data_IF_621683867894
#
_entry.id   IF_621683867894
#
_cell.length_a   1.000
_cell.length_b   1.000
_cell.length_c   1.000
_cell.angle_alpha   90.00
_cell.angle_beta   90.00
_cell.angle_gamma   90.00
#
_symmetry.space_group_name_H-M   'P 1'
#
loop_
_entity.id
_entity.type
_entity.pdbx_description
1 polymer ?
#
# COMPACT_ATOMS: atom_id res chain seq x y z
N UNK A 1 -25.33 18.27 16.96
CA UNK A 1 -24.71 17.03 16.14
C UNK A 1 -23.66 18.05 15.23
N UNK A 2 -22.65 17.65 14.86
CA UNK A 2 -21.75 18.47 14.08
C UNK A 2 -22.37 18.09 12.61
N UNK A 3 -22.32 19.29 11.71
CA UNK A 3 -22.27 19.15 10.27
C UNK A 3 -21.01 18.44 9.59
N UNK A 4 -21.79 17.69 8.50
CA UNK A 4 -20.58 16.94 8.05
C UNK A 4 -19.38 18.09 7.40
N UNK A 5 -19.58 19.11 7.21
CA UNK A 5 -18.27 20.17 6.70
C UNK A 5 -17.42 20.66 8.21
N UNK A 6 -18.04 20.59 9.43
CA UNK A 6 -17.20 20.70 10.72
C UNK A 6 -16.93 19.37 10.96
N UNK A 7 -17.11 18.25 10.74
CA UNK A 7 -16.52 16.76 10.89
C UNK A 7 -15.31 16.82 10.02
N UNK A 8 -15.44 17.20 8.29
CA UNK A 8 -14.47 17.20 7.49
C UNK A 8 -13.17 18.32 8.06
N UNK A 9 -13.47 19.26 8.91
CA UNK A 9 -12.76 20.41 8.92
C UNK A 9 -11.83 20.10 9.92
N UNK A 10 -12.68 19.38 11.07
CA UNK A 10 -11.65 18.89 11.98
C UNK A 10 -10.82 17.28 12.04
N UNK A 11 -11.49 16.63 10.99
CA UNK A 11 -9.93 15.54 10.87
C UNK A 11 -9.05 16.04 10.07
N UNK A 12 -8.94 17.45 9.16
CA UNK A 12 -8.03 18.37 8.46
C UNK A 12 -7.58 18.87 9.29
N UNK A 13 -8.26 19.29 11.01
CA UNK A 13 -7.21 19.70 11.53
C UNK A 13 -6.15 18.87 12.56
N UNK A 14 -6.79 17.88 12.77
CA UNK A 14 -6.36 16.50 13.64
C UNK A 14 -5.42 15.89 12.30
N UNK A 15 -5.37 15.42 11.27
CA UNK A 15 -4.91 14.38 10.52
C UNK A 15 -3.96 14.86 9.20
N UNK A 16 -4.40 16.04 9.09
CA UNK A 16 -3.70 17.25 7.69
C UNK A 16 -4.28 16.25 6.90
N UNK A 17 -5.59 15.75 6.91
CA UNK A 17 -6.32 14.91 5.30
C UNK A 17 -7.31 16.00 5.04
N UNK A 18 -7.17 16.49 3.82
CA UNK A 18 -8.48 17.09 3.06
C UNK A 18 -9.29 16.22 2.79
N UNK A 19 -10.24 15.68 3.86
CA UNK A 19 -11.63 14.97 3.02
C UNK A 19 -12.61 15.69 2.15
N UNK A 20 -13.71 15.09 1.66
CA UNK A 20 -14.36 15.93 1.00
C UNK A 20 -16.02 15.69 1.51
N UNK A 21 -16.41 16.26 2.00
CA UNK A 21 -17.77 15.66 3.03
C UNK A 21 -18.65 15.61 2.13
N UNK A 22 -19.01 16.50 1.10
CA UNK A 22 -20.02 15.80 0.30
C UNK A 22 -19.89 14.28 -0.63
N UNK A 23 -18.94 14.08 -0.96
CA UNK A 23 -18.41 12.37 -1.06
C UNK A 23 -18.83 11.56 -0.41
N UNK A 24 -18.39 11.56 1.33
CA UNK A 24 -18.98 11.04 2.54
C UNK A 24 -20.25 11.11 3.00
N UNK A 25 -20.73 9.77 3.50
CA UNK A 25 -21.97 10.41 4.48
C UNK A 25 -21.45 10.50 5.51
N UNK A 26 -22.49 11.12 6.62
CA UNK A 26 -22.56 11.96 8.20
C UNK A 26 -21.71 10.93 8.85
N UNK A 27 -22.21 9.43 8.74
CA UNK A 27 -21.67 8.62 9.77
C UNK A 27 -20.06 8.01 9.45
N UNK A 28 -19.71 7.84 8.29
CA UNK A 28 -18.52 7.60 7.50
C UNK A 28 -17.50 9.12 7.84
N UNK A 29 -17.94 10.20 8.35
CA UNK A 29 -17.26 11.60 8.41
C UNK A 29 -17.16 11.59 10.12
N UNK A 30 -18.28 10.56 11.26
CA UNK A 30 -18.16 10.63 12.07
C UNK A 30 -17.26 9.97 12.71
N UNK A 31 -16.89 8.73 11.99
CA UNK A 31 -16.05 7.56 12.00
C UNK A 31 -14.82 7.69 12.11
N UNK A 32 -14.47 8.99 11.11
CA UNK A 32 -13.23 9.43 10.80
C UNK A 32 -12.39 10.27 12.07
N UNK A 33 -13.68 11.09 12.06
CA UNK A 33 -13.46 12.18 13.26
C UNK A 33 -13.29 11.77 14.66
N UNK A 34 -14.16 10.32 14.87
CA UNK A 34 -13.51 9.73 16.33
C UNK A 34 -12.03 8.93 16.47
N UNK A 35 -11.87 8.33 15.38
CA UNK A 35 -10.45 7.98 15.08
C UNK A 35 -9.22 9.41 14.63
N UNK A 36 -9.98 10.12 13.59
CA UNK A 36 -8.55 11.35 14.23
C UNK A 36 -8.64 12.25 15.39
N UNK A 37 -9.18 12.56 16.50
CA UNK A 37 -9.25 12.42 17.83
C UNK A 37 -8.79 11.56 18.25
N UNK A 38 -8.34 10.62 18.54
CA UNK A 38 -7.34 9.34 18.72
C UNK A 38 -5.93 9.63 18.08
N UNK A 39 -5.87 10.73 17.52
CA UNK A 39 -4.37 11.37 17.30
C UNK A 39 -3.44 10.40 16.59
N UNK A 40 -2.20 9.86 16.84
CA UNK A 40 -1.24 8.85 16.83
C UNK A 40 -1.66 7.59 16.33
N UNK A 41 -2.67 7.21 18.06
CA UNK A 41 -3.42 5.91 17.80
C UNK A 41 -4.09 5.17 16.97
N UNK A 42 -4.97 5.90 16.47
CA UNK A 42 -6.20 5.95 15.61
C UNK A 42 -5.39 6.31 14.56
N UNK A 43 -4.44 6.72 13.76
CA UNK A 43 -3.63 7.08 12.83
C UNK A 43 -3.63 5.74 11.80
N UNK A 44 -3.36 4.75 12.02
CA UNK A 44 -3.73 3.46 11.33
C UNK A 44 -4.85 3.44 11.04
N UNK A 45 -6.09 2.49 12.06
CA UNK A 45 -7.14 2.80 11.66
C UNK A 45 -7.79 3.93 10.95
N UNK A 46 -7.46 5.23 10.75
CA UNK A 46 -7.84 6.06 10.14
C UNK A 46 -7.37 5.61 8.48
N UNK A 47 -6.08 5.67 8.34
CA UNK A 47 -5.98 5.94 6.99
C UNK A 47 -6.44 4.48 6.20
N UNK A 48 -6.38 3.13 7.07
CA UNK A 48 -6.98 2.26 7.16
C UNK A 48 -8.51 2.37 6.33
N UNK A 49 -9.48 2.91 7.01
CA UNK A 49 -10.44 3.43 6.58
C UNK A 49 -10.72 4.80 5.95
N UNK A 50 -10.03 5.26 5.37
CA UNK A 50 -9.65 6.52 4.31
C UNK A 50 -9.38 4.99 3.25
N UNK A 51 -8.80 4.57 3.15
CA UNK A 51 -8.47 3.56 1.98
C UNK A 51 -10.07 2.72 1.64
N UNK A 52 -10.53 2.07 2.97
CA UNK A 52 -12.38 1.40 2.55
C UNK A 52 -13.00 2.89 1.98
N UNK A 53 -12.66 3.86 2.16
CA UNK A 53 -13.83 4.47 1.32
C UNK A 53 -13.11 5.21 -0.13
N UNK A 54 -12.15 4.27 -0.27
CA UNK A 54 -11.42 5.11 -1.13
C UNK A 54 -11.14 6.65 -1.45
N UNK A 55 -11.19 6.91 -0.41
CA UNK A 55 -10.42 8.66 0.10
C UNK A 55 -8.86 8.16 -0.41
N UNK A 56 -8.05 8.96 -0.76
CA UNK A 56 -6.28 9.29 -0.56
C UNK A 56 -6.37 9.85 -0.36
N UNK A 57 -5.25 10.37 0.86
CA UNK A 57 -4.94 11.41 1.16
C UNK A 57 -3.50 12.00 -0.34
N UNK A 58 -4.35 13.27 -0.45
CA UNK A 58 -3.68 13.67 -1.57
C UNK A 58 -2.28 14.37 -1.46
N UNK A 59 -1.29 13.22 -1.49
CA UNK A 59 0.42 13.17 -0.93
C UNK A 59 0.95 11.84 -1.00
N UNK A 60 0.72 10.73 -1.59
CA UNK A 60 1.43 9.46 -1.65
C UNK A 60 0.33 8.74 -2.51
N UNK A 61 0.29 8.48 -3.62
CA UNK A 61 -0.62 7.23 -4.31
C UNK A 61 -0.38 5.85 -3.79
N UNK A 62 -1.39 5.46 -3.01
CA UNK A 62 -1.40 3.73 -2.59
C UNK A 62 -2.76 3.71 -3.24
N UNK A 63 -2.31 3.04 -4.41
CA UNK A 63 -3.49 2.27 -5.17
C UNK A 63 -3.85 1.38 -4.45
N UNK A 64 -5.13 1.17 -4.71
CA UNK A 64 -6.63 0.18 -4.71
C UNK A 64 -6.34 -0.71 -4.69
N UNK A 65 -6.04 -1.71 -3.97
CA UNK A 65 -5.42 -3.28 -4.12
C UNK A 65 -4.40 -4.05 -2.98
N UNK A 66 -4.90 -3.91 -2.23
CA UNK A 66 -4.67 -5.05 -1.16
C UNK A 66 -5.07 -5.38 0.29
N UNK A 67 -6.05 -6.53 -0.01
CA UNK A 67 -6.34 -6.93 1.40
C UNK A 67 -6.27 -8.27 1.27
N UNK A 68 -4.98 -8.55 2.31
CA UNK A 68 -4.44 -10.03 3.22
C UNK A 68 -3.78 -9.04 3.96
N UNK A 69 -3.95 -9.80 5.11
CA UNK A 69 -3.22 -9.50 6.82
C UNK A 69 -1.98 -9.87 7.16
N UNK A 70 -1.39 -9.41 8.18
CA UNK A 70 -0.48 -9.49 8.75
C UNK A 70 0.85 -10.23 8.44
N UNK A 71 1.94 -9.19 8.93
CA UNK A 71 3.56 -9.29 8.94
C UNK A 71 4.26 -8.27 9.60
N UNK A 72 4.22 -8.45 10.75
CA UNK A 72 5.48 -7.69 11.20
C UNK A 72 6.34 -6.44 11.24
N UNK A 73 6.73 -5.83 12.19
CA UNK A 73 7.53 -4.54 12.10
C UNK A 73 8.85 -4.65 11.80
N UNK A 74 8.95 -4.01 10.66
CA UNK A 74 10.68 -3.80 10.19
C UNK A 74 11.33 -4.67 9.19
N UNK A 75 11.08 -3.93 8.15
CA UNK A 75 11.85 -3.88 6.79
C UNK A 75 11.80 -2.20 6.34
N UNK A 76 13.27 -1.98 6.62
CA UNK A 76 13.63 -0.67 5.93
C UNK A 76 13.75 -0.91 4.20
N UNK A 77 12.92 -0.86 3.47
CA UNK A 77 12.78 -1.03 2.07
C UNK A 77 13.47 0.36 1.54
N UNK A 78 14.62 0.30 1.01
CA UNK A 78 15.25 1.44 0.94
C UNK A 78 14.05 2.03 -0.68
N UNK A 79 13.90 2.83 -0.10
CA UNK A 79 12.78 3.62 -1.07
C UNK A 79 13.69 4.30 -2.40
N UNK A 80 12.27 3.51 -3.36
CA UNK A 80 12.94 2.70 -4.92
C UNK A 80 13.60 4.45 -5.44
N UNK A 81 14.75 4.71 -6.02
CA UNK A 81 15.06 6.07 -6.67
C UNK A 81 14.05 6.69 -7.50
N UNK A 82 13.82 7.82 -7.40
CA UNK A 82 12.95 8.53 -8.40
C UNK A 82 13.19 8.16 -9.78
N UNK A 83 12.18 7.73 -10.58
CA UNK A 83 12.23 6.80 -11.68
C UNK A 83 12.70 5.78 -12.37
N UNK A 84 13.16 4.57 -11.24
CA UNK A 84 12.91 3.35 -11.31
C UNK A 84 11.37 2.33 -11.92
N UNK A 85 11.50 2.22 -12.61
CA UNK A 85 10.56 1.27 -13.37
C UNK A 85 10.27 -0.14 -12.56
N UNK A 86 8.98 -0.27 -11.58
CA UNK A 86 8.99 -1.36 -11.12
C UNK A 86 7.92 -1.99 -11.90
N UNK A 87 7.88 -3.82 -10.90
CA UNK A 87 7.20 -4.68 -12.17
C UNK A 87 6.36 -5.49 -10.94
N UNK A 88 5.45 -5.82 -11.42
CA UNK A 88 4.20 -7.06 -10.35
C UNK A 88 4.57 -8.27 -10.88
N UNK A 89 5.68 -9.03 -9.79
CA UNK A 89 6.16 -10.11 -10.65
C UNK A 89 5.85 -11.48 -9.27
N UNK A 90 6.13 -12.77 -9.36
CA UNK A 90 5.78 -13.67 -8.40
C UNK A 90 6.91 -14.66 -8.53
N UNK A 91 6.92 -15.62 -8.02
CA UNK A 91 8.04 -17.02 -8.11
C UNK A 91 6.84 -17.69 -9.63
N UNK A 92 7.71 -18.90 -10.20
CA UNK A 92 6.66 -19.42 -10.84
C UNK A 92 6.21 -21.07 -10.03
N UNK A 93 5.24 -21.28 -10.66
CA UNK A 93 4.61 -22.65 -9.54
C UNK A 93 5.46 -23.48 -9.28
N UNK A 94 6.32 -24.17 -9.76
CA UNK A 94 7.04 -24.71 -10.10
C UNK A 94 8.30 -24.59 -8.71
N UNK A 95 8.59 -23.30 -8.50
CA UNK A 95 9.56 -22.66 -7.65
C UNK A 95 9.02 -22.65 -6.38
N UNK A 96 8.11 -21.43 -6.15
CA UNK A 96 6.48 -21.57 -5.50
C UNK A 96 5.86 -23.01 -4.67
N UNK A 97 5.94 -24.07 -5.43
CA UNK A 97 5.84 -25.22 -4.58
C UNK A 97 6.57 -25.68 -3.78
N UNK A 98 7.84 -25.57 -3.68
CA UNK A 98 9.41 -25.69 -3.11
C UNK A 98 9.63 -24.49 -1.74
N UNK A 99 8.65 -23.54 -1.75
CA UNK A 99 8.89 -22.61 -0.68
C UNK A 99 10.35 -21.82 -1.37
N UNK A 100 10.65 -22.25 -2.82
CA UNK A 100 11.50 -21.09 -3.41
C UNK A 100 11.50 -19.50 -3.62
N UNK A 101 12.28 -18.49 -3.19
CA UNK A 101 12.49 -17.49 -2.91
C UNK A 101 13.73 -16.84 -4.08
N UNK A 102 13.69 -15.85 -4.32
CA UNK A 102 14.86 -15.22 -5.00
C UNK A 102 14.55 -13.47 -4.50
N UNK A 103 15.76 -13.48 -4.19
CA UNK A 103 16.05 -12.10 -3.27
C UNK A 103 17.20 -11.43 -4.31
N UNK A 104 16.64 -10.02 -4.89
CA UNK A 104 17.37 -9.33 -5.71
C UNK A 104 19.12 -8.98 -5.26
N UNK A 105 20.01 -8.84 -5.67
CA UNK A 105 21.15 -8.55 -4.64
C UNK A 105 21.51 -7.06 -5.37
N UNK A 106 20.81 -6.22 -5.85
CA UNK A 106 20.93 -4.97 -5.90
C UNK A 106 19.98 -3.77 -5.29
N UNK A 107 18.43 -4.59 -5.06
CA UNK A 107 17.91 -4.05 -4.69
C UNK A 107 17.33 -4.84 -2.99
N UNK A 108 17.65 -5.71 -2.57
CA UNK A 108 17.28 -6.46 -1.58
C UNK A 108 15.87 -6.73 -1.41
N UNK A 109 15.28 -6.59 -2.20
CA UNK A 109 13.69 -6.88 -2.92
C UNK A 109 13.80 -8.27 -2.99
N UNK A 110 12.96 -9.37 -1.99
CA UNK A 110 12.31 -10.70 -2.27
C UNK A 110 11.32 -10.72 -3.70
N UNK A 111 11.10 -11.93 -3.97
CA UNK A 111 10.53 -12.33 -5.09
C UNK A 111 10.09 -13.98 -4.13
N UNK A 112 8.55 -14.22 -3.87
CA UNK A 112 8.11 -15.24 -3.25
C UNK A 112 7.25 -15.92 -4.03
N UNK A 113 6.52 -16.12 -3.42
CA UNK A 113 5.42 -17.04 -3.84
C UNK A 113 3.93 -15.98 -4.68
N UNK A 114 3.92 -14.77 -3.81
CA UNK A 114 3.12 -14.01 -3.87
C UNK A 114 3.06 -12.87 -4.90
N UNK A 115 2.30 -12.46 -5.52
CA UNK A 115 2.71 -11.16 -6.57
C UNK A 115 3.17 -9.90 -6.04
N UNK A 116 4.48 -9.60 -5.82
CA UNK A 116 5.05 -8.18 -5.37
C UNK A 116 5.72 -7.47 -6.40
N UNK A 117 5.76 -5.80 -5.97
CA UNK A 117 6.33 -5.07 -6.81
C UNK A 117 7.62 -4.95 -6.26
N UNK A 118 8.45 -5.30 -7.41
CA UNK A 118 10.07 -5.18 -7.18
C UNK A 118 10.64 -4.35 -8.49
N UNK A 119 11.84 -3.40 -8.12
CA UNK A 119 12.81 -2.95 -9.29
C UNK A 119 12.65 -3.90 -10.27
N UNK A 120 12.65 -3.25 -11.80
CA UNK A 120 12.92 -4.20 -12.86
C UNK A 120 14.72 -3.63 -13.02
N UNK A 121 15.16 -4.24 -11.89
CA UNK A 121 16.88 -4.29 -12.15
C UNK A 121 17.06 -5.52 -13.22
N UNK A 122 18.41 -5.78 -13.75
CA UNK A 122 18.88 -6.83 -14.75
C UNK A 122 18.29 -8.13 -14.55
N UNK A 123 18.45 -8.76 -12.56
CA UNK A 123 18.16 -9.65 -12.05
C UNK A 123 16.94 -10.16 -12.36
N UNK A 124 16.30 -9.34 -12.19
CA UNK A 124 14.70 -9.18 -12.34
C UNK A 124 14.30 -9.82 -13.63
N UNK A 125 14.71 -9.33 -14.45
CA UNK A 125 14.44 -9.24 -15.85
C UNK A 125 14.75 -11.22 -16.40
N UNK A 126 16.76 -11.15 -15.86
CA UNK A 126 17.28 -12.47 -16.35
C UNK A 126 16.29 -13.55 -15.31
N UNK A 127 15.42 -13.23 -14.59
CA UNK A 127 14.49 -14.21 -13.98
C UNK A 127 13.40 -14.63 -15.21
N UNK A 128 13.07 -13.62 -15.19
CA UNK A 128 11.51 -13.54 -15.71
C UNK A 128 11.85 -13.87 -17.62
N UNK A 129 12.91 -13.75 -17.93
CA UNK A 129 12.93 -14.46 -19.20
C UNK A 129 13.51 -16.25 -19.04
N UNK A 130 13.72 -16.47 -17.95
CA UNK A 130 14.32 -18.02 -17.67
C UNK A 130 13.15 -18.73 -17.23
N UNK A 131 11.76 -17.61 -17.10
CA UNK A 131 10.77 -18.61 -16.73
C UNK A 131 10.89 -18.82 -15.13
N UNK A 132 11.55 -18.36 -14.72
CA UNK A 132 11.83 -18.55 -13.12
C UNK A 132 10.74 -17.49 -12.06
N UNK A 133 10.50 -16.80 -12.80
CA UNK A 133 9.87 -15.70 -12.05
C UNK A 133 8.65 -15.06 -13.52
N UNK A 134 7.14 -15.31 -12.64
CA UNK A 134 6.02 -14.85 -14.21
C UNK A 134 5.91 -12.84 -13.52
N UNK A 135 5.56 -12.63 -14.50
CA UNK A 135 5.10 -10.76 -15.01
C UNK A 135 3.91 -10.58 -15.08
N UNK A 136 3.13 -9.88 -14.22
CA UNK A 136 2.00 -9.60 -14.46
C UNK A 136 1.25 -8.56 -15.46
N UNK A 137 2.37 -8.49 -16.45
CA UNK A 137 2.17 -7.38 -17.58
C UNK A 137 2.08 -8.17 -18.66
N UNK A 138 1.69 -9.01 -18.77
CA UNK A 138 1.52 -9.95 -20.39
C UNK A 138 -0.23 -10.92 -20.04
#
# INVERSE_FOLDING_TARGET
>A
MATKKELAASIKAATGTDLNPDKLTAEKLEELAELAEQGEEGREAFDAKLAEYGLSTDGKPTTPGDKAPSAAPGDETPAPKPGAKTRRVRTSDAIAARNGEFTDPETRETIGKDWVDVTATRFVRDLITSGQVLDDED
#
